data_IF_566445892656
#
_entry.id   IF_566445892656
#
_cell.length_a   1.000
_cell.length_b   1.000
_cell.length_c   1.000
_cell.angle_alpha   90.00
_cell.angle_beta   90.00
_cell.angle_gamma   90.00
#
_symmetry.space_group_name_H-M   'P 1'
#
loop_
_entity.id
_entity.type
_entity.pdbx_description
1 polymer ?
#
# COMPACT_ATOMS: atom_id res chain seq x y z
N UNK A 1 -3.21 14.62 39.08
CA UNK A 1 -2.37 13.62 38.42
C UNK A 1 -0.84 13.11 38.96
N UNK A 2 -0.69 12.15 39.94
CA UNK A 2 0.41 11.49 40.17
C UNK A 2 0.54 10.65 38.88
N UNK A 3 1.63 10.20 38.35
CA UNK A 3 2.30 9.60 37.61
C UNK A 3 2.35 9.82 36.00
N UNK A 4 3.28 11.25 36.08
CA UNK A 4 3.76 11.92 35.07
C UNK A 4 5.14 11.86 34.49
N UNK A 5 5.64 10.83 35.41
CA UNK A 5 7.27 10.50 35.25
C UNK A 5 8.02 9.41 35.07
N UNK A 6 7.13 8.51 34.65
CA UNK A 6 7.35 7.14 33.83
C UNK A 6 7.38 7.34 32.50
N UNK A 7 7.58 6.82 31.57
CA UNK A 7 7.69 6.33 30.21
C UNK A 7 6.31 5.60 30.32
N UNK A 8 5.63 5.77 28.92
CA UNK A 8 4.72 4.63 28.77
C UNK A 8 5.49 3.25 28.31
N UNK A 9 4.45 2.43 28.38
CA UNK A 9 4.71 1.36 27.83
C UNK A 9 3.97 1.50 26.48
N UNK A 10 4.50 1.82 25.37
CA UNK A 10 3.65 1.95 23.99
C UNK A 10 3.57 0.88 22.85
N UNK A 11 2.90 -0.13 22.99
CA UNK A 11 2.56 -0.82 21.84
C UNK A 11 1.16 -0.95 21.02
N UNK A 12 1.69 0.07 20.48
CA UNK A 12 0.34 0.75 19.39
C UNK A 12 0.85 1.79 18.12
N UNK A 13 2.59 1.65 18.03
CA UNK A 13 3.72 1.72 16.53
C UNK A 13 2.71 1.75 15.57
N UNK A 14 2.14 0.21 14.96
CA UNK A 14 1.35 -0.17 14.37
C UNK A 14 0.32 0.91 13.57
N UNK A 15 -0.29 1.66 14.45
CA UNK A 15 -1.22 2.38 14.23
C UNK A 15 -0.42 4.14 13.75
N UNK A 16 0.17 4.14 15.07
CA UNK A 16 0.92 5.60 15.21
C UNK A 16 1.77 5.60 16.06
N UNK A 17 3.26 5.93 14.79
CA UNK A 17 4.47 5.81 15.04
C UNK A 17 4.52 6.79 16.27
N UNK A 18 5.53 6.45 17.40
CA UNK A 18 6.26 7.66 17.91
C UNK A 18 6.41 8.79 17.07
N UNK A 19 6.61 10.21 17.69
CA UNK A 19 7.17 11.04 16.79
C UNK A 19 8.47 11.18 16.96
N UNK A 20 9.51 10.89 15.76
CA UNK A 20 10.81 11.39 15.87
C UNK A 20 11.46 12.85 16.04
N UNK A 21 12.18 13.07 17.20
CA UNK A 21 12.59 14.15 18.04
C UNK A 21 13.19 15.25 16.92
N UNK A 22 13.47 14.74 15.78
CA UNK A 22 13.93 15.76 14.81
C UNK A 22 12.81 16.20 13.87
N UNK A 23 11.72 16.12 14.14
CA UNK A 23 10.16 16.38 13.48
C UNK A 23 10.04 18.16 13.56
N UNK A 24 10.62 18.46 14.23
CA UNK A 24 10.31 19.90 15.02
C UNK A 24 11.80 20.21 14.27
N UNK A 25 12.77 20.04 13.93
CA UNK A 25 13.97 20.69 13.25
C UNK A 25 13.64 20.58 11.63
N UNK A 26 13.24 19.70 11.30
CA UNK A 26 12.98 19.78 9.77
C UNK A 26 11.92 20.75 9.21
N UNK A 27 10.53 20.66 10.16
CA UNK A 27 9.71 22.04 10.19
C UNK A 27 10.32 23.25 9.91
N UNK A 28 10.61 23.53 11.13
CA UNK A 28 11.56 24.79 11.32
C UNK A 28 12.35 25.02 10.31
N UNK A 29 13.12 24.18 10.00
CA UNK A 29 14.41 24.50 8.24
C UNK A 29 12.91 25.12 7.24
N UNK A 30 12.34 24.38 6.99
CA UNK A 30 11.14 24.67 6.04
C UNK A 30 10.50 25.98 5.94
N UNK A 31 10.15 26.25 7.32
CA UNK A 31 9.21 27.45 7.86
C UNK A 31 10.24 29.15 7.53
N UNK A 32 11.55 28.73 8.27
CA UNK A 32 12.58 29.63 8.09
C UNK A 32 13.10 29.90 6.77
N UNK A 33 13.05 29.02 5.73
CA UNK A 33 13.28 29.17 4.22
C UNK A 33 11.97 30.12 3.80
N UNK A 34 11.01 29.60 4.19
CA UNK A 34 9.42 30.10 3.67
C UNK A 34 10.07 31.61 4.12
N UNK A 35 9.89 32.09 5.24
CA UNK A 35 9.69 33.55 5.81
C UNK A 35 10.77 34.22 5.29
N UNK A 36 12.34 33.75 4.79
CA UNK A 36 13.51 34.80 4.20
C UNK A 36 13.33 34.59 2.98
N UNK A 37 12.69 33.70 1.95
CA UNK A 37 13.12 33.73 0.78
C UNK A 37 11.38 33.91 -0.09
N UNK A 38 10.12 33.85 0.59
CA UNK A 38 9.39 33.55 0.03
C UNK A 38 9.69 32.56 -1.46
N UNK A 39 9.12 32.98 -2.57
CA UNK A 39 8.89 32.05 -3.43
C UNK A 39 9.92 31.28 -4.30
N UNK A 40 11.57 31.99 -3.44
CA UNK A 40 12.65 32.01 -4.27
C UNK A 40 12.89 29.87 -3.67
N UNK A 41 12.23 29.52 -2.19
CA UNK A 41 12.52 28.70 -1.75
C UNK A 41 12.34 27.54 -2.59
N UNK A 42 11.14 27.71 -3.84
CA UNK A 42 10.80 26.38 -4.66
C UNK A 42 11.96 25.70 -5.42
N UNK A 43 12.86 26.64 -5.32
CA UNK A 43 14.67 26.13 -6.37
C UNK A 43 15.40 26.10 -5.65
N UNK A 44 15.22 26.31 -4.47
CA UNK A 44 16.72 26.92 -3.31
C UNK A 44 16.95 26.12 -2.45
N UNK A 45 17.98 25.84 -1.56
CA UNK A 45 18.05 24.98 0.01
C UNK A 45 18.40 23.48 -0.52
N UNK A 46 18.58 23.04 1.17
CA UNK A 46 18.54 21.39 1.01
C UNK A 46 17.30 20.91 0.27
N UNK A 47 16.15 21.56 0.39
CA UNK A 47 14.74 20.65 -0.48
C UNK A 47 14.31 21.71 -0.88
N UNK A 48 14.58 21.82 -2.21
CA UNK A 48 13.23 22.64 -3.01
C UNK A 48 12.33 22.36 -3.52
N UNK A 49 11.24 23.49 -3.46
CA UNK A 49 9.93 22.33 -3.00
C UNK A 49 9.49 21.94 -4.04
N UNK A 50 9.71 22.34 -5.27
CA UNK A 50 9.17 21.97 -7.02
C UNK A 50 9.77 20.31 -6.51
N UNK A 51 10.76 19.68 -5.89
CA UNK A 51 11.51 18.29 -6.08
C UNK A 51 11.15 17.49 -4.63
N UNK A 52 10.69 18.81 -3.99
CA UNK A 52 11.06 17.93 -2.28
C UNK A 52 10.86 16.48 -1.73
N UNK A 53 9.75 16.01 -2.85
CA UNK A 53 9.03 14.27 -2.85
C UNK A 53 10.93 13.74 -3.51
N UNK A 54 11.40 14.24 -4.52
CA UNK A 54 12.32 13.60 -5.14
C UNK A 54 13.94 13.43 -4.41
N UNK A 55 13.99 14.41 -3.16
CA UNK A 55 15.03 14.98 -2.46
C UNK A 55 15.25 13.73 -1.77
N UNK A 56 14.17 12.62 -0.92
CA UNK A 56 14.24 11.96 0.15
C UNK A 56 14.11 10.47 -0.54
N UNK A 57 13.84 10.18 -2.32
CA UNK A 57 13.02 9.19 -2.66
C UNK A 57 14.16 8.17 -1.98
N UNK A 58 15.69 8.36 -2.37
CA UNK A 58 16.89 7.18 -1.68
C UNK A 58 16.73 7.29 -0.42
N UNK A 59 16.20 7.50 0.54
CA UNK A 59 15.81 6.67 1.89
C UNK A 59 15.05 5.63 1.63
N UNK A 60 14.04 5.72 0.58
CA UNK A 60 13.25 4.48 0.89
C UNK A 60 13.57 3.43 -0.11
N UNK A 61 14.55 3.22 -1.16
CA UNK A 61 14.51 2.39 -1.59
C UNK A 61 15.03 1.26 -1.03
N UNK A 62 15.72 1.41 0.24
CA UNK A 62 16.08 -0.49 0.63
C UNK A 62 14.92 -0.59 1.86
N UNK A 63 14.58 0.33 1.78
CA UNK A 63 13.02 -0.34 2.98
C UNK A 63 12.15 -0.62 1.86
N UNK A 64 11.49 -0.11 0.90
CA UNK A 64 10.16 -1.21 -0.10
C UNK A 64 11.14 -1.88 -1.77
N UNK A 65 12.75 -1.86 -1.55
CA UNK A 65 13.28 -2.69 -2.52
C UNK A 65 13.30 -2.11 -3.84
N UNK A 66 12.90 -1.23 -4.24
CA UNK A 66 12.76 -0.77 -5.48
C UNK A 66 13.83 0.56 -5.92
N UNK A 67 14.01 0.78 -7.07
CA UNK A 67 14.70 2.09 -7.64
C UNK A 67 13.66 3.36 -7.73
N UNK A 68 14.57 4.60 -7.36
CA UNK A 68 13.87 5.78 -7.13
C UNK A 68 13.13 6.18 -8.31
N UNK A 69 13.28 5.56 -9.30
CA UNK A 69 12.18 6.09 -10.26
C UNK A 69 10.73 5.29 -10.79
N UNK A 70 10.96 4.04 -9.33
CA UNK A 70 9.84 3.15 -9.42
C UNK A 70 8.95 3.58 -8.02
N UNK A 71 9.11 4.58 -7.34
CA UNK A 71 8.94 5.20 -5.91
C UNK A 71 8.41 6.73 -6.12
N UNK A 72 6.78 7.10 -5.95
CA UNK A 72 6.95 8.59 -5.60
C UNK A 72 5.94 8.55 -4.13
N UNK A 73 6.88 9.44 -3.38
CA UNK A 73 6.24 10.07 -2.30
C UNK A 73 4.62 11.29 -2.25
N UNK A 74 3.59 10.65 -2.06
CA UNK A 74 2.72 11.71 -2.62
C UNK A 74 1.42 11.25 -2.13
N UNK A 75 0.83 12.41 -1.34
CA UNK A 75 -0.98 12.30 -1.39
C UNK A 75 -0.91 11.54 -0.05
N UNK A 76 -1.76 10.44 0.02
CA UNK A 76 -2.25 9.40 1.00
C UNK A 76 -2.39 8.21 0.32
N UNK A 77 -2.30 6.98 0.94
CA UNK A 77 -2.66 5.50 1.12
C UNK A 77 -3.53 5.09 0.21
N UNK A 78 -5.05 5.55 0.15
CA UNK A 78 -6.36 4.84 -0.40
C UNK A 78 -6.45 6.39 -1.37
N UNK A 79 -5.81 7.42 -1.32
CA UNK A 79 -6.10 8.14 -2.53
C UNK A 79 -4.33 7.87 -3.70
N UNK A 80 -3.54 7.44 -3.22
CA UNK A 80 -2.99 6.67 -4.01
C UNK A 80 -3.63 5.68 -4.54
N UNK A 81 -4.14 4.45 -3.57
CA UNK A 81 -4.33 3.56 -4.22
C UNK A 81 -5.34 3.47 -5.24
N UNK A 82 -6.42 4.74 -5.21
CA UNK A 82 -7.47 5.03 -6.39
C UNK A 82 -6.60 5.59 -7.66
N UNK A 83 -5.62 6.31 -7.50
CA UNK A 83 -4.31 5.92 -8.41
C UNK A 83 -4.24 5.26 -9.73
N UNK A 84 -3.39 3.72 -8.96
CA UNK A 84 -3.34 2.83 -9.13
C UNK A 84 -4.54 2.13 -9.98
N UNK A 85 -5.25 1.90 -9.14
CA UNK A 85 -6.76 1.53 -10.01
C UNK A 85 -7.44 1.99 -10.94
N UNK A 86 -7.03 3.24 -11.02
CA UNK A 86 -7.94 4.08 -12.51
C UNK A 86 -6.77 3.33 -13.71
N UNK A 87 -5.65 3.10 -13.30
CA UNK A 87 -4.27 2.74 -14.45
C UNK A 87 -4.60 1.23 -14.90
N UNK A 88 -4.49 0.16 -13.43
CA UNK A 88 -4.54 -0.89 -13.60
C UNK A 88 -5.85 -1.84 -13.90
N UNK A 89 -6.54 -1.23 -13.44
CA UNK A 89 -7.70 -1.96 -13.19
C UNK A 89 -9.17 -1.49 -14.62
N UNK A 90 -8.49 -2.53 -15.34
CA UNK A 90 -8.95 -1.98 -16.95
C UNK A 90 -9.98 -3.40 -17.31
N UNK A 91 -10.88 -3.29 -16.31
CA UNK A 91 -12.41 -4.54 -16.54
C UNK A 91 -12.87 -3.85 -18.15
N UNK A 92 -13.02 -6.13 -18.60
CA UNK A 92 -13.57 -6.74 -19.63
C UNK A 92 -14.87 -7.41 -19.37
N UNK A 93 -15.49 -7.84 -20.71
CA UNK A 93 -16.85 -8.89 -20.21
C UNK A 93 -16.08 -10.24 -20.01
N UNK A 94 -15.35 -10.27 -20.14
CA UNK A 94 -14.37 -11.89 -19.45
C UNK A 94 -13.88 -11.91 -17.91
N UNK A 95 -12.76 -10.66 -18.11
CA UNK A 95 -11.87 -10.48 -16.93
C UNK A 95 -12.53 -8.63 -16.20
N UNK A 96 -12.87 -9.05 -14.95
CA UNK A 96 -13.26 -7.77 -14.54
C UNK A 96 -13.20 -7.89 -12.92
N UNK A 97 -13.13 -9.04 -12.36
CA UNK A 97 -13.37 -9.30 -10.70
C UNK A 97 -11.81 -8.28 -10.37
N UNK A 98 -11.92 -8.08 -8.98
CA UNK A 98 -10.67 -7.74 -8.24
C UNK A 98 -10.83 -8.57 -7.23
N UNK A 99 -9.56 -9.21 -6.84
CA UNK A 99 -9.24 -10.32 -5.79
C UNK A 99 -8.82 -9.67 -4.16
N UNK A 100 -9.48 -9.98 -3.00
CA UNK A 100 -9.26 -9.36 -1.95
C UNK A 100 -8.89 -9.96 -0.72
N UNK A 101 -8.35 -9.73 0.13
CA UNK A 101 -8.71 -11.44 1.59
C UNK A 101 -9.83 -10.41 2.39
N UNK A 102 -10.95 -11.51 2.86
CA UNK A 102 -11.74 -10.85 3.85
C UNK A 102 -11.67 -10.08 4.95
N UNK A 103 -12.23 -8.75 5.19
CA UNK A 103 -11.86 -8.15 6.55
C UNK A 103 -11.03 -6.85 6.32
N UNK A 104 -10.36 -7.42 4.89
CA UNK A 104 -9.35 -6.11 4.26
C UNK A 104 -9.70 -4.83 5.04
N UNK A 105 -8.85 -4.15 5.13
CA UNK A 105 -8.92 -2.39 6.04
C UNK A 105 -10.02 -1.97 5.27
N UNK A 106 -10.98 -0.90 6.13
CA UNK A 106 -11.95 -0.66 5.55
C UNK A 106 -11.89 0.39 4.32
N UNK A 107 -10.92 1.46 4.07
CA UNK A 107 -10.72 1.99 3.30
C UNK A 107 -10.13 1.61 1.83
N UNK A 108 -10.12 0.32 1.93
CA UNK A 108 -9.08 -0.43 0.78
C UNK A 108 -10.62 -1.35 0.63
N UNK A 109 -11.29 -1.62 1.36
CA UNK A 109 -12.23 -1.93 0.68
C UNK A 109 -13.27 -1.22 0.06
N UNK A 110 -13.75 0.00 0.29
CA UNK A 110 -14.80 1.10 -0.04
C UNK A 110 -13.56 1.72 -1.45
N UNK A 111 -12.20 1.46 -1.28
CA UNK A 111 -12.09 2.07 -2.82
C UNK A 111 -11.99 0.99 -4.03
N UNK A 112 -12.15 -0.30 -3.68
CA UNK A 112 -12.26 -1.48 -4.22
C UNK A 112 -13.72 -1.24 -5.25
N UNK A 113 -14.80 -1.17 -3.65
CA UNK A 113 -15.90 -0.83 -3.88
C UNK A 113 -16.74 -0.04 -5.10
N UNK A 114 -15.94 1.23 -5.10
CA UNK A 114 -16.13 2.37 -5.55
C UNK A 114 -15.62 2.37 -7.05
N UNK A 115 -14.58 1.89 -7.48
CA UNK A 115 -13.95 1.27 -8.64
C UNK A 115 -14.62 0.61 -9.19
N UNK A 116 -15.28 -0.19 -8.90
CA UNK A 116 -15.99 -1.55 -9.41
C UNK A 116 -17.28 -0.56 -10.28
N UNK A 117 -18.26 0.35 -9.10
CA UNK A 117 -19.30 0.74 -9.32
C UNK A 117 -18.63 2.08 -10.38
N UNK A 118 -17.70 2.39 -10.32
CA UNK A 118 -17.07 3.51 -11.12
C UNK A 118 -17.26 3.17 -12.87
N UNK A 119 -16.71 1.85 -12.86
CA UNK A 119 -16.82 0.77 -14.38
C UNK A 119 -18.47 0.24 -14.32
N UNK A 120 -19.51 0.48 -13.60
CA UNK A 120 -20.62 -0.08 -13.62
C UNK A 120 -21.25 -1.50 -13.35
N UNK A 121 -20.27 -1.80 -12.89
CA UNK A 121 -20.06 -3.67 -11.88
C UNK A 121 -20.82 -3.76 -10.99
N UNK A 122 -21.43 -5.12 -10.73
CA UNK A 122 -21.87 -5.19 -9.61
C UNK A 122 -21.06 -5.92 -8.51
N UNK A 123 -20.62 -5.35 -7.32
CA UNK A 123 -20.14 -5.55 -6.57
C UNK A 123 -20.19 -7.02 -6.39
N UNK A 124 -21.03 -7.55 -5.60
CA UNK A 124 -21.30 -8.84 -5.54
C UNK A 124 -20.44 -9.69 -6.14
N UNK A 125 -20.58 -9.60 -8.07
CA UNK A 125 -20.36 -10.49 -8.72
C UNK A 125 -18.51 -10.32 -9.30
N UNK A 126 -18.38 -9.10 -8.18
CA UNK A 126 -16.81 -8.46 -9.56
C UNK A 126 -15.88 -8.20 -7.81
N UNK A 127 -16.53 -8.19 -6.90
CA UNK A 127 -15.63 -8.22 -5.35
C UNK A 127 -15.14 -9.75 -5.12
N UNK A 128 -14.39 -9.85 -5.27
CA UNK A 128 -14.20 -11.67 -5.15
C UNK A 128 -13.37 -11.96 -3.94
N UNK A 129 -13.59 -11.66 -2.74
CA UNK A 129 -13.59 -12.27 -1.34
C UNK A 129 -12.84 -13.64 -0.64
N UNK A 130 -11.32 -13.71 -0.43
CA UNK A 130 -11.34 -14.70 0.24
C UNK A 130 -11.31 -14.77 1.60
N UNK A 131 -12.54 -15.84 2.30
CA UNK A 131 -12.29 -15.80 3.05
C UNK A 131 -11.98 -16.91 4.41
N UNK A 132 -11.67 -17.12 5.60
CA UNK A 132 -10.58 -18.08 5.70
C UNK A 132 -12.08 -19.04 6.31
N UNK A 133 -11.43 -20.31 6.28
CA UNK A 133 -11.87 -21.53 7.16
C UNK A 133 -12.94 -21.53 7.62
N UNK A 134 -13.72 -22.03 8.24
CA UNK A 134 -14.87 -22.05 9.54
C UNK A 134 -13.75 -22.71 10.75
N UNK A 135 -13.74 -22.20 11.82
CA UNK A 135 -13.00 -21.73 12.88
C UNK A 135 -12.08 -21.20 12.77
N UNK A 136 -11.33 -20.47 11.32
CA UNK A 136 -10.05 -20.02 11.42
C UNK A 136 -10.22 -18.44 11.32
N UNK A 137 -9.14 -17.68 11.62
CA UNK A 137 -9.37 -16.36 11.57
C UNK A 137 -8.13 -16.04 10.20
N UNK A 138 -7.40 -16.50 10.12
CA UNK A 138 -6.17 -16.22 8.64
C UNK A 138 -6.60 -16.92 7.57
N UNK A 139 -6.02 -16.76 6.42
CA UNK A 139 -5.92 -17.63 5.39
C UNK A 139 -4.97 -18.43 5.25
N UNK A 140 -5.12 -19.27 4.49
CA UNK A 140 -4.30 -20.27 4.81
C UNK A 140 -3.45 -19.94 2.93
N UNK A 141 -2.04 -20.26 2.89
CA UNK A 141 -1.61 -19.94 1.76
C UNK A 141 -2.55 -20.66 0.33
N UNK A 142 -2.57 -22.23 0.45
CA UNK A 142 -2.89 -23.10 -0.33
C UNK A 142 -4.91 -22.26 -0.78
N UNK A 143 -5.49 -21.50 -0.02
CA UNK A 143 -6.94 -21.59 -0.22
C UNK A 143 -6.36 -20.15 -1.35
N UNK A 144 -5.66 -19.36 -1.11
CA UNK A 144 -5.35 -18.35 -1.97
C UNK A 144 -5.01 -18.75 -3.24
N UNK A 145 -3.49 -19.74 -3.18
CA UNK A 145 -3.56 -20.27 -4.79
C UNK A 145 -4.49 -21.25 -4.96
N UNK A 146 -5.34 -21.90 -4.99
CA UNK A 146 -6.49 -22.41 -5.04
C UNK A 146 -7.60 -21.59 -5.70
N UNK A 147 -7.80 -20.24 -5.74
CA UNK A 147 -8.81 -19.43 -5.60
C UNK A 147 -8.29 -18.50 -6.90
N UNK A 148 -6.71 -18.55 -7.11
CA UNK A 148 -6.48 -17.57 -8.16
C UNK A 148 -6.06 -18.80 -9.10
N UNK A 149 -5.80 -20.24 -9.12
CA UNK A 149 -5.81 -20.85 -10.38
C UNK A 149 -7.45 -21.44 -10.80
N UNK A 150 -8.20 -21.13 -9.92
CA UNK A 150 -9.57 -21.96 -10.85
C UNK A 150 -10.36 -20.49 -11.06
N UNK A 151 -9.86 -19.68 -10.62
CA UNK A 151 -10.31 -17.97 -10.76
C UNK A 151 -9.61 -17.12 -11.34
N UNK A 152 -8.94 -17.24 -11.64
CA UNK A 152 -7.73 -16.24 -12.29
C UNK A 152 -8.22 -15.64 -14.03
N UNK A 153 -8.64 -16.42 -14.74
CA UNK A 153 -9.14 -15.98 -15.97
C UNK A 153 -10.29 -14.68 -16.04
N UNK A 154 -11.09 -14.81 -14.63
CA UNK A 154 -11.73 -13.65 -14.72
C UNK A 154 -11.56 -12.83 -13.89
N UNK A 155 -10.25 -12.62 -13.03
CA UNK A 155 -10.04 -11.72 -11.94
C UNK A 155 -8.88 -10.61 -12.75
N UNK A 156 -9.14 -9.36 -13.02
CA UNK A 156 -8.22 -8.38 -13.31
C UNK A 156 -6.88 -7.88 -12.59
N UNK A 157 -7.11 -7.58 -11.21
CA UNK A 157 -6.56 -7.48 -10.74
C UNK A 157 -6.58 -8.25 -9.05
N UNK A 158 -5.47 -8.45 -8.69
CA UNK A 158 -5.02 -9.06 -6.98
C UNK A 158 -4.60 -8.07 -6.63
N UNK A 159 -5.71 -7.19 -5.59
CA UNK A 159 -5.22 -6.84 -4.39
C UNK A 159 -5.25 -7.08 -3.04
N UNK A 160 -4.14 -7.24 -2.28
CA UNK A 160 -3.96 -7.79 -1.03
C UNK A 160 -2.91 -7.14 -0.14
N UNK A 161 -3.37 -6.84 1.27
CA UNK A 161 -2.17 -6.15 1.93
C UNK A 161 -1.10 -7.03 2.24
N UNK A 162 -0.21 -6.47 2.35
CA UNK A 162 1.22 -7.09 2.84
C UNK A 162 1.43 -7.92 4.35
N UNK A 163 0.77 -7.31 5.25
CA UNK A 163 0.49 -7.52 6.66
C UNK A 163 -1.16 -7.34 6.92
N UNK A 164 -2.16 -8.02 7.75
CA UNK A 164 -3.30 -7.73 7.18
C UNK A 164 -3.38 -7.53 9.03
N UNK A 165 -4.12 -5.86 9.24
CA UNK A 165 -4.21 -5.24 10.02
C UNK A 165 -4.83 -5.67 11.23
N UNK A 166 -6.30 -7.02 11.34
CA UNK A 166 -6.44 -6.89 12.75
C UNK A 166 -5.61 -8.57 12.99
N UNK A 167 -5.54 -9.46 11.91
CA UNK A 167 -4.93 -10.62 12.71
C UNK A 167 -3.55 -10.61 12.67
N UNK A 168 -2.33 -9.35 12.19
CA UNK A 168 -1.37 -9.71 12.17
C UNK A 168 -0.48 -10.56 11.04
N UNK A 169 -1.21 -11.29 10.46
CA UNK A 169 -0.81 -12.09 8.96
C UNK A 169 -0.29 -11.33 8.12
N UNK A 170 1.23 -11.54 8.02
CA UNK A 170 2.27 -11.55 6.97
C UNK A 170 2.01 -12.34 5.79
N UNK A 171 1.53 -12.24 4.56
CA UNK A 171 0.81 -12.79 3.35
C UNK A 171 2.20 -13.08 2.64
N UNK A 172 2.45 -13.93 1.96
CA UNK A 172 3.95 -14.13 1.16
C UNK A 172 3.72 -13.77 -0.03
N UNK A 173 3.48 -12.38 -0.30
CA UNK A 173 3.96 -11.20 -1.38
C UNK A 173 4.27 -12.35 -2.90
N UNK A 174 5.57 -12.62 -2.80
CA UNK A 174 6.15 -13.41 -3.53
C UNK A 174 5.24 -14.52 -4.59
N UNK A 175 4.84 -15.23 -3.62
CA UNK A 175 4.34 -16.40 -4.43
C UNK A 175 2.53 -15.84 -4.64
N UNK A 176 2.00 -14.92 -4.00
CA UNK A 176 0.71 -14.44 -4.53
C UNK A 176 0.82 -13.49 -5.75
N UNK A 177 1.83 -13.14 -5.89
CA UNK A 177 2.48 -12.06 -7.18
C UNK A 177 2.63 -13.18 -8.34
N UNK A 178 3.25 -14.61 -8.05
CA UNK A 178 3.84 -15.07 -9.09
C UNK A 178 2.52 -16.76 -9.36
N UNK A 179 1.72 -16.39 -8.96
CA UNK A 179 0.40 -17.14 -8.84
C UNK A 179 -0.27 -16.18 -10.34
N UNK A 180 -1.00 -15.06 -9.65
CA UNK A 180 -1.31 -14.02 -10.23
C UNK A 180 -1.14 -13.57 -11.24
N UNK A 181 0.76 -13.28 -11.35
CA UNK A 181 0.88 -13.20 -13.10
C UNK A 181 0.88 -14.54 -14.19
N UNK A 182 0.81 -15.48 -13.38
CA UNK A 182 0.74 -16.99 -14.25
C UNK A 182 -0.70 -16.76 -14.84
N UNK A 183 -2.01 -16.07 -14.24
CA UNK A 183 -3.42 -16.24 -14.60
C UNK A 183 -4.13 -14.71 -15.25
N UNK A 184 -3.67 -13.72 -13.92
CA UNK A 184 -3.73 -12.37 -14.58
C UNK A 184 -2.60 -11.22 -15.14
N UNK A 185 -3.17 -10.91 -16.75
CA UNK A 185 -1.80 -10.35 -16.95
C UNK A 185 -1.66 -9.12 -16.24
N UNK A 186 -2.50 -8.02 -15.31
CA UNK A 186 -2.58 -7.18 -14.87
C UNK A 186 -1.77 -7.09 -13.38
N UNK A 187 -0.78 -6.46 -13.00
CA UNK A 187 0.15 -6.84 -11.61
C UNK A 187 -0.84 -6.61 -10.33
N UNK A 188 -0.02 -7.43 -9.25
CA UNK A 188 0.42 -7.61 -8.22
C UNK A 188 0.82 -5.76 -7.66
N UNK A 189 -0.11 -4.96 -6.55
CA UNK A 189 -0.21 -4.02 -6.18
C UNK A 189 0.53 -4.27 -5.02
N UNK A 190 1.95 -5.06 -5.12
CA UNK A 190 3.41 -5.40 -3.75
C UNK A 190 4.65 -5.11 -4.88
N UNK A 191 5.18 -4.40 -4.13
CA UNK A 191 6.75 -4.61 -4.54
C UNK A 191 7.32 -5.83 -4.40
N UNK A 192 7.89 -6.24 -5.45
CA UNK A 192 8.69 -7.84 -4.89
C UNK A 192 9.57 -7.20 -3.77
N UNK A 193 10.21 -7.63 -2.84
CA UNK A 193 10.77 -7.83 -2.03
C UNK A 193 11.92 -8.76 -2.35
N UNK A 194 12.71 -8.43 -3.44
CA UNK A 194 13.29 -9.57 -4.46
C UNK A 194 14.88 -9.18 -4.57
N UNK A 195 15.74 -8.19 -4.04
CA UNK A 195 17.24 -8.06 -3.56
C UNK A 195 18.15 -8.31 -2.88
N UNK A 196 17.52 -9.26 -1.99
CA UNK A 196 19.23 -10.05 -1.15
C UNK A 196 19.88 -10.59 -2.39
N UNK A 197 20.46 -9.90 -3.10
CA UNK A 197 21.52 -10.68 -3.67
C UNK A 197 22.90 -10.88 -2.18
N UNK A 198 23.37 -11.38 -2.02
CA UNK A 198 24.64 -12.13 -1.46
C UNK A 198 25.92 -11.28 -2.45
N UNK A 199 26.64 -10.01 -2.18
CA UNK A 199 27.48 -9.89 -2.05
C UNK A 199 28.24 -8.74 -0.86
#
# INVERSE_FOLDING_TARGET
MQGLDEDAIYFLGNSLGLQPKMVKTYLEEELDKWAKMGAYGHEVGKRPWIIGDEVILGLMTDIVGANEKEIALMNGLTLNLHLLLLSFFKPTTKRYKILLEAKAFPSDHYAIESQLQLHGLQVEKSMRIIEPREGEETLRMEDIIEVIENEGDSIAVILFSGVHFYTGQLFNIPAITKAGQAKVCTYSLHPPLSRTSLY
#
